data_IF_519839773293
#
_entry.id   IF_519839773293
#
_cell.length_a   1.000
_cell.length_b   1.000
_cell.length_c   1.000
_cell.angle_alpha   90.00
_cell.angle_beta   90.00
_cell.angle_gamma   90.00
#
_symmetry.space_group_name_H-M   'P 1'
#
loop_
_entity.id
_entity.type
_entity.pdbx_description
1 polymer ?
#
# COMPACT_ATOMS: atom_id res chain seq x y z
N UNK A 1 8.17 -18.27 13.57
CA UNK A 1 7.83 -17.77 12.26
C UNK A 1 7.08 -16.47 12.92
N UNK A 2 7.70 -15.43 12.62
CA UNK A 2 7.29 -13.68 13.52
C UNK A 2 6.38 -13.03 12.53
N UNK A 3 4.83 -13.29 13.27
CA UNK A 3 3.71 -12.54 12.54
C UNK A 3 4.09 -10.99 12.36
N UNK A 4 4.23 -9.99 11.32
CA UNK A 4 4.82 -8.93 11.76
C UNK A 4 3.57 -7.87 11.27
N UNK A 5 3.26 -6.88 12.05
CA UNK A 5 1.98 -6.05 11.73
C UNK A 5 1.71 -5.33 10.67
N UNK A 6 0.92 -5.46 9.44
CA UNK A 6 0.39 -4.82 8.40
C UNK A 6 -0.32 -3.85 8.42
N UNK A 7 0.40 -2.71 7.60
CA UNK A 7 -0.79 -1.49 7.77
C UNK A 7 -1.01 -1.26 6.17
N UNK A 8 -2.27 -0.90 6.02
CA UNK A 8 -2.70 -0.32 4.57
C UNK A 8 -2.46 0.91 4.51
N UNK A 9 -1.39 1.08 3.50
CA UNK A 9 -0.93 2.38 2.52
C UNK A 9 -2.38 3.33 2.03
N UNK A 10 -3.39 2.36 2.03
CA UNK A 10 -4.60 3.39 0.99
C UNK A 10 -5.38 3.97 2.12
N UNK A 11 -6.18 3.10 3.30
CA UNK A 11 -6.86 3.63 4.09
C UNK A 11 -5.93 3.88 5.99
N UNK A 12 -5.16 3.54 5.90
CA UNK A 12 -4.61 3.29 6.91
C UNK A 12 -4.41 2.36 8.14
N UNK A 13 -5.24 1.55 7.93
CA UNK A 13 -5.70 0.44 9.02
C UNK A 13 -4.55 0.10 9.09
N UNK A 14 -4.35 -0.79 10.70
CA UNK A 14 -3.63 -1.65 10.41
C UNK A 14 -4.06 -3.25 11.53
N UNK A 15 -3.33 -4.02 10.82
CA UNK A 15 -4.20 -5.46 11.55
C UNK A 15 -2.38 -6.40 12.02
N UNK A 16 -2.89 -7.67 12.27
CA UNK A 16 -2.06 -8.81 12.58
C UNK A 16 -2.03 -9.62 11.68
N UNK A 17 -1.46 -10.04 11.04
CA UNK A 17 -2.20 -11.60 10.05
C UNK A 17 -2.22 -12.30 10.86
N UNK A 18 -3.05 -13.62 10.54
CA UNK A 18 -3.33 -14.67 11.11
C UNK A 18 -1.74 -16.00 10.85
N UNK A 19 -1.55 -15.51 9.56
CA UNK A 19 -0.52 -16.35 8.50
C UNK A 19 0.51 -15.46 8.02
N UNK A 20 1.86 -16.08 8.09
CA UNK A 20 2.91 -15.62 7.35
C UNK A 20 2.77 -15.12 5.77
N UNK A 21 1.72 -15.80 5.54
CA UNK A 21 1.12 -15.33 3.46
C UNK A 21 0.50 -13.79 3.74
N UNK A 22 1.55 -13.20 3.22
CA UNK A 22 0.48 -11.45 2.25
C UNK A 22 -0.80 -11.83 1.88
N UNK A 23 -1.66 -10.82 2.81
CA UNK A 23 -3.18 -11.03 2.41
C UNK A 23 -3.68 -10.32 0.82
N UNK A 24 -4.33 -10.83 0.39
CA UNK A 24 -4.46 -9.73 -0.97
C UNK A 24 -5.51 -8.73 -1.16
N UNK A 25 -5.99 -8.86 0.30
CA UNK A 25 -7.53 -7.60 0.29
C UNK A 25 -6.64 -7.04 1.94
N UNK A 26 -7.09 -6.07 1.91
CA UNK A 26 -7.41 -4.61 2.97
C UNK A 26 -8.55 -5.66 3.69
N UNK A 27 -8.32 -5.99 5.17
CA UNK A 27 -9.53 -6.13 6.01
C UNK A 27 -10.49 -5.26 6.26
N UNK A 28 -10.43 -3.60 5.94
CA UNK A 28 -11.00 -2.71 6.07
C UNK A 28 -11.95 -2.28 5.02
N UNK A 29 -10.64 -1.39 4.11
CA UNK A 29 -11.13 -1.17 2.84
C UNK A 29 -11.42 -2.33 1.77
N UNK A 30 -10.58 -3.17 2.11
CA UNK A 30 -11.00 -4.55 0.70
C UNK A 30 -10.20 -4.04 -0.54
N UNK A 31 -9.27 -3.69 -0.13
CA UNK A 31 -8.27 -2.89 -1.04
C UNK A 31 -7.28 -4.30 -1.70
N UNK A 32 -7.26 -4.57 -2.82
CA UNK A 32 -6.04 -5.58 -3.30
C UNK A 32 -4.86 -4.99 -3.10
N UNK A 33 -4.55 -4.06 -3.21
CA UNK A 33 -3.03 -2.80 -3.68
C UNK A 33 -3.00 -2.16 -2.05
N UNK A 34 -3.24 -2.79 -0.95
CA UNK A 34 -3.09 -1.86 0.19
C UNK A 34 -1.92 -1.74 1.06
N UNK A 35 -0.73 -2.33 0.13
CA UNK A 35 0.75 -2.47 0.52
C UNK A 35 1.40 -1.82 -0.58
N UNK A 36 1.25 -1.36 -1.43
CA UNK A 36 1.31 -0.55 -2.85
C UNK A 36 1.00 1.38 -1.86
N UNK A 37 1.70 1.89 -1.90
CA UNK A 37 1.61 3.69 -2.05
C UNK A 37 1.08 3.87 -3.39
N UNK A 38 -0.30 4.92 -3.28
CA UNK A 38 -0.53 5.23 -5.13
C UNK A 38 0.99 5.99 -5.58
N UNK A 39 1.45 5.12 -6.50
CA UNK A 39 2.19 5.68 -7.56
C UNK A 39 1.65 7.05 -7.95
N UNK A 40 1.96 7.85 -7.55
CA UNK A 40 2.22 9.70 -8.12
C UNK A 40 2.59 9.54 -9.08
N UNK A 41 2.22 9.79 -10.63
CA UNK A 41 2.86 9.77 -11.48
C UNK A 41 3.90 10.93 -11.52
N UNK A 42 4.79 11.07 -11.80
CA UNK A 42 5.98 11.65 -11.76
C UNK A 42 5.64 12.70 -12.99
N UNK A 43 4.80 13.82 -13.46
CA UNK A 43 4.71 14.40 -14.70
C UNK A 43 5.90 15.28 -14.71
N UNK A 44 7.42 15.17 -14.54
CA UNK A 44 8.41 15.69 -14.87
C UNK A 44 7.96 16.89 -16.15
N UNK A 45 7.13 17.88 -15.13
CA UNK A 45 7.19 19.48 -16.38
C UNK A 45 8.06 20.08 -16.66
N UNK A 46 9.25 20.14 -16.36
CA UNK A 46 10.40 21.08 -16.56
C UNK A 46 11.41 20.53 -17.54
N UNK A 47 11.06 20.70 -18.88
CA UNK A 47 11.56 21.17 -19.88
C UNK A 47 11.02 21.73 -21.08
N UNK A 48 10.80 23.27 -20.86
CA UNK A 48 10.56 24.47 -21.81
C UNK A 48 11.52 25.19 -21.32
N UNK A 49 12.73 25.63 -21.83
CA UNK A 49 12.96 27.08 -21.97
C UNK A 49 13.94 27.43 -23.35
N UNK A 50 13.22 28.24 -23.92
CA UNK A 50 13.35 29.33 -25.01
C UNK A 50 14.97 29.34 -25.62
#
# INVERSE_FOLDING_TARGET
MSIKKLTCKRCGYSWWPRTDKKPKLCPACKSRKYDEDKKMGVTDENNRSL
#
